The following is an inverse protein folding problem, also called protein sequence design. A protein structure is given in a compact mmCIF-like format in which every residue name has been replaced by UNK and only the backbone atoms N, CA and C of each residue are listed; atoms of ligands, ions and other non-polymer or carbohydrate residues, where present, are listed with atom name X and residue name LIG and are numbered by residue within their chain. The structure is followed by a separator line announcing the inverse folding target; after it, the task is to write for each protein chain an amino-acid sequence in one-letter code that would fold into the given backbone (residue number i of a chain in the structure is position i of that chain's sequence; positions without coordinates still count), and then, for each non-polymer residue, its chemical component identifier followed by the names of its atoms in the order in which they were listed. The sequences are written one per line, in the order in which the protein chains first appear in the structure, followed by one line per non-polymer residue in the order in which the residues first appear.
data_IF_042596260698
#
_entry.id   IF_042596260698
#
_cell.length_a   1.000
_cell.length_b   1.000
_cell.length_c   1.000
_cell.angle_alpha   90.00
_cell.angle_beta   90.00
_cell.angle_gamma   90.00
#
_symmetry.space_group_name_H-M   'P 1'
#
loop_
_entity.id
_entity.type
_entity.pdbx_description
1 polymer ?
#
# COMPACT_ATOMS: atom_id res chain seq x y z
N UNK A 1 -10.77 -8.70 1.46
CA UNK A 1 -10.14 -7.80 0.38
C UNK A 1 -10.97 -7.42 -1.65
N UNK A 2 -11.27 -8.73 -1.96
CA UNK A 2 -11.86 -9.23 -3.46
C UNK A 2 -13.36 -8.22 -3.40
N UNK A 3 -14.07 -8.51 -1.81
CA UNK A 3 -15.45 -7.48 -2.46
C UNK A 3 -15.00 -6.23 -1.93
N UNK A 4 -14.14 -5.62 -1.52
CA UNK A 4 -13.99 -3.88 -1.55
C UNK A 4 -13.61 -3.55 -2.88
N UNK A 5 -12.77 -4.35 -3.31
CA UNK A 5 -12.17 -4.07 -4.96
C UNK A 5 -13.37 -4.30 -5.81
N UNK A 6 -13.84 -5.13 -5.80
CA UNK A 6 -15.12 -5.41 -7.02
C UNK A 6 -15.99 -3.65 -6.81
N UNK A 7 -16.53 -3.70 -5.43
CA UNK A 7 -17.23 -2.20 -4.96
C UNK A 7 -16.62 -1.11 -5.66
N UNK A 8 -15.13 -0.60 -5.77
CA UNK A 8 -14.51 0.19 -5.81
C UNK A 8 -14.29 0.11 -7.87
N UNK A 9 -14.24 -1.19 -7.95
CA UNK A 9 -14.45 -1.12 -9.53
C UNK A 9 -15.32 -0.59 -9.83
N UNK A 10 -16.79 -0.78 -9.26
CA UNK A 10 -17.92 -0.73 -10.20
C UNK A 10 -18.51 0.80 -10.09
N UNK A 11 -17.75 1.14 -8.75
CA UNK A 11 -17.89 2.83 -8.69
C UNK A 11 -16.91 3.73 -9.51
N UNK A 12 -15.89 3.32 -9.49
CA UNK A 12 -15.17 4.04 -10.86
C UNK A 12 -15.43 4.18 -12.46
N UNK A 13 -15.90 2.33 -12.68
CA UNK A 13 -16.63 2.54 -13.89
C UNK A 13 -17.92 3.26 -13.88
N UNK A 14 -18.61 3.08 -12.84
CA UNK A 14 -19.82 4.56 -12.94
C UNK A 14 -20.03 6.08 -13.00
N UNK A 15 -18.69 6.10 -12.66
CA UNK A 15 -17.82 7.45 -12.44
C UNK A 15 -17.51 7.63 -14.27
N UNK A 16 -17.33 6.66 -14.77
CA UNK A 16 -16.39 6.96 -16.54
C UNK A 16 -14.72 6.88 -15.70
N UNK A 17 -14.36 6.22 -14.96
CA UNK A 17 -13.24 5.65 -14.75
C UNK A 17 -12.72 5.04 -15.43
N UNK A 18 -11.33 4.57 -15.80
CA UNK A 18 -11.10 3.63 -16.33
C UNK A 18 -10.27 2.57 -14.98
N UNK A 19 -10.36 0.84 -15.02
CA UNK A 19 -9.43 0.26 -14.17
C UNK A 19 -8.31 0.94 -14.36
N UNK A 20 -8.02 0.75 -12.79
CA UNK A 20 -7.01 1.06 -12.78
C UNK A 20 -6.45 2.58 -12.42
N UNK A 21 -7.08 3.00 -12.68
CA UNK A 21 -7.49 4.63 -12.17
C UNK A 21 -6.72 5.37 -10.77
N UNK A 22 -6.80 4.40 -10.28
CA UNK A 22 -7.11 4.40 -8.62
C UNK A 22 -6.08 3.17 -8.23
N UNK A 23 -5.13 3.13 -6.73
CA UNK A 23 -4.28 2.33 -6.19
C UNK A 23 -5.07 2.35 -4.95
N UNK A 24 -5.65 0.98 -4.74
CA UNK A 24 -6.17 0.68 -3.30
C UNK A 24 -4.66 0.21 -2.14
N UNK A 25 -4.50 1.03 -1.37
CA UNK A 25 -3.82 1.24 -0.27
C UNK A 25 -4.26 0.55 1.07
N UNK A 26 -3.81 -0.77 1.81
CA UNK A 26 -4.28 -1.26 2.85
C UNK A 26 -3.25 -0.89 4.04
N UNK A 27 -3.92 -0.44 5.19
CA UNK A 27 -3.63 0.34 6.03
C UNK A 27 -2.98 -0.60 7.35
N UNK A 28 -1.86 -0.74 7.21
CA UNK A 28 -1.10 -1.34 8.49
C UNK A 28 -0.47 -0.79 9.54
N UNK A 29 -0.07 -1.92 10.59
CA UNK A 29 0.51 -1.68 11.62
C UNK A 29 1.71 -2.58 11.30
N UNK A 30 2.74 -2.87 10.90
CA UNK A 30 3.89 -3.70 10.68
C UNK A 30 4.47 -3.74 12.12
N UNK A 31 4.63 -4.76 12.87
CA UNK A 31 5.70 -4.87 14.32
C UNK A 31 6.56 -6.20 14.02
N UNK A 32 7.56 -5.44 13.78
CA UNK A 32 9.05 -6.81 12.72
C UNK A 32 9.84 -6.54 13.88
N UNK A 33 10.26 -7.88 13.87
CA UNK A 33 11.24 -8.26 14.93
C UNK A 33 12.26 -9.28 14.51
N UNK A 34 13.02 -9.25 15.03
CA UNK A 34 14.31 -10.58 14.29
C UNK A 34 13.85 -11.51 14.84
N UNK A 35 12.81 -12.13 15.67
CA UNK A 35 12.34 -13.91 16.31
C UNK A 35 11.04 -13.65 16.29
N UNK A 36 10.18 -14.28 16.22
CA UNK A 36 8.80 -14.79 15.90
C UNK A 36 8.33 -14.65 17.71
N UNK A 37 9.00 -15.26 18.17
CA UNK A 37 8.85 -14.72 20.01
C UNK A 37 9.18 -13.73 20.70
N UNK A 38 10.02 -12.95 20.06
CA UNK A 38 9.81 -11.00 20.15
C UNK A 38 8.87 -10.49 19.32
N UNK A 39 8.22 -10.67 18.54
CA UNK A 39 7.08 -10.09 17.49
C UNK A 39 5.70 -10.87 18.25
N UNK A 40 5.49 -11.84 19.20
CA UNK A 40 4.29 -12.50 19.45
C UNK A 40 4.31 -11.18 20.95
N UNK A 41 5.75 -10.99 21.62
CA UNK A 41 5.65 -10.45 22.72
C UNK A 41 5.42 -9.26 22.63
N UNK A 42 6.18 -8.41 21.62
CA UNK A 42 5.38 -6.89 21.41
C UNK A 42 3.93 -6.86 20.39
N UNK A 43 3.22 -7.90 20.09
CA UNK A 43 1.78 -7.97 19.80
C UNK A 43 0.98 -8.00 21.27
N UNK A 44 1.64 -9.06 22.20
CA UNK A 44 0.89 -8.73 23.44
C UNK A 44 1.03 -7.37 23.96
N UNK A 45 1.74 -7.29 24.34
CA UNK A 45 2.46 -5.64 24.76
C UNK A 45 1.44 -4.75 24.09
N UNK A 46 1.51 -5.17 22.85
CA UNK A 46 0.42 -3.53 22.40
C UNK A 46 -1.10 -3.78 22.86
N UNK A 47 -1.52 -5.08 22.68
CA UNK A 47 -2.83 -5.48 23.41
C UNK A 47 -3.20 -5.03 24.46
N UNK A 48 -2.20 -4.73 25.45
CA UNK A 48 -2.49 -4.62 26.74
C UNK A 48 -1.85 -3.40 27.31
N UNK A 49 -1.58 -2.51 26.06
CA UNK A 49 -0.92 -0.96 26.71
C UNK A 49 -2.64 -0.21 26.48
N UNK A 50 -2.86 0.81 27.32
CA UNK A 50 -3.96 1.47 27.30
C UNK A 50 -4.02 2.90 25.99
N UNK A 51 -4.99 2.43 25.59
CA UNK A 51 -5.14 3.68 24.88
C UNK A 51 -4.49 4.62 23.86
N UNK A 52 -3.92 4.64 22.95
CA UNK A 52 -3.47 5.53 21.98
C UNK A 52 -4.73 5.47 21.17
N UNK A 53 -5.90 5.31 21.54
CA UNK A 53 -7.07 5.73 20.67
C UNK A 53 -6.56 6.87 19.42
N UNK A 54 -6.83 6.56 18.66
CA UNK A 54 -6.87 7.37 17.34
C UNK A 54 -8.29 7.65 16.84
N UNK A 55 -9.23 8.47 16.37
CA UNK A 55 -10.85 8.15 16.39
C UNK A 55 -10.64 7.47 15.16
N UNK A 56 -10.07 6.58 14.51
CA UNK A 56 -10.18 5.64 13.67
C UNK A 56 -10.34 4.14 14.05
N UNK A 57 -11.18 3.26 13.38
CA UNK A 57 -10.83 1.56 14.04
C UNK A 57 -9.41 1.97 13.85
N UNK A 58 -9.04 0.62 14.90
CA UNK A 58 -7.19 0.36 15.00
C UNK A 58 -6.89 -0.10 13.38
N UNK A 59 -6.04 0.51 13.20
CA UNK A 59 -5.08 -0.25 11.92
C UNK A 59 -5.12 -2.23 12.13
N UNK A 60 -4.90 -2.70 10.61
CA UNK A 60 -4.59 -4.11 10.70
C UNK A 60 -2.88 -3.99 11.69
N UNK A 61 -3.05 -4.74 12.47
CA UNK A 61 -1.64 -5.39 13.32
C UNK A 61 -1.33 -6.17 12.10
N UNK A 62 0.37 -6.66 11.75
CA UNK A 62 0.85 -7.69 11.38
C UNK A 62 2.26 -8.12 11.72
N UNK A 63 2.51 -8.92 12.91
CA UNK A 63 3.33 -8.87 13.79
C UNK A 63 4.02 -10.31 13.47
N UNK A 64 5.35 -10.17 13.18
CA UNK A 64 6.58 -11.78 12.77
C UNK A 64 7.99 -11.01 12.37
N UNK A 65 8.53 -11.86 11.76
CA UNK A 65 9.78 -11.74 11.22
C UNK A 65 9.93 -11.01 10.14
N UNK A 66 10.92 -9.95 9.96
CA UNK A 66 10.61 -9.63 7.87
C UNK A 66 10.76 -10.54 7.17
N UNK A 67 10.94 -11.96 7.13
CA UNK A 67 10.74 -12.67 6.24
C UNK A 67 9.18 -12.71 6.16
N UNK A 68 8.45 -13.07 7.57
CA UNK A 68 7.11 -13.46 7.67
C UNK A 68 6.32 -12.53 7.55
N UNK A 69 6.40 -11.32 7.41
CA UNK A 69 5.64 -9.87 7.05
C UNK A 69 5.66 -9.61 5.45
N UNK A 70 7.29 -9.69 5.10
CA UNK A 70 7.16 -9.60 3.43
C UNK A 70 6.54 -10.46 2.68
N UNK A 71 6.12 -11.68 3.49
CA UNK A 71 5.68 -12.90 2.59
C UNK A 71 4.10 -12.67 2.88
N UNK A 72 3.22 -12.42 3.72
CA UNK A 72 2.33 -11.72 3.51
C UNK A 72 1.62 -10.60 2.90
N UNK A 73 2.93 -9.58 2.78
CA UNK A 73 2.62 -8.77 1.77
C UNK A 73 2.53 -8.80 0.65
N UNK A 74 3.64 -9.85 0.46
CA UNK A 74 3.24 -10.61 -1.39
C UNK A 74 2.16 -11.26 -1.31
N UNK A 75 1.79 -11.88 -0.42
CA UNK A 75 0.16 -12.55 -0.79
C UNK A 75 -0.31 -11.58 -1.33
N UNK A 76 -0.85 -10.65 -0.15
CA UNK A 76 -1.63 -9.44 -0.29
C UNK A 76 -1.41 -9.34 -1.87
N UNK A 77 -0.40 -8.98 -2.40
CA UNK A 77 0.10 -8.12 -3.32
C UNK A 77 -0.26 -9.27 -4.75
N UNK A 78 0.13 -10.54 -4.73
CA UNK A 78 -0.04 -11.40 -5.82
C UNK A 78 -1.64 -11.98 -5.73
N UNK A 79 -2.26 -11.76 -4.49
CA UNK A 79 -4.13 -12.09 -4.95
C UNK A 79 -4.52 -10.94 -5.21
N UNK A 80 -4.28 -10.03 -5.27
CA UNK A 80 -4.84 -9.03 -5.71
C UNK A 80 -5.41 -7.52 -4.74
N UNK A 81 -5.03 -8.21 -3.40
CA UNK A 81 -6.05 -8.12 -2.16
C UNK A 81 -5.58 -6.37 -1.69
N UNK A 82 -4.51 -6.16 -2.37
CA UNK A 82 -4.34 -4.72 -2.38
C UNK A 82 -2.91 -3.76 -3.21
N UNK A 83 -2.61 -3.18 -3.83
CA UNK A 83 -2.25 -2.42 -4.85
C UNK A 83 -0.99 -2.10 -3.97
N UNK A 84 -0.83 -1.87 -2.80
CA UNK A 84 0.44 -1.25 -1.92
C UNK A 84 -0.33 -1.06 -0.52
N UNK A 85 0.60 -0.30 0.70
CA UNK A 85 0.28 -0.20 2.09
C UNK A 85 0.61 0.68 2.51
N UNK A 86 0.04 1.60 3.23
CA UNK A 86 -0.34 2.44 4.48
C UNK A 86 0.39 2.32 5.51
N UNK A 87 1.74 2.16 6.00
CA UNK A 87 2.31 1.92 7.38
C UNK A 87 1.90 3.00 8.40
N UNK A 88 1.60 2.42 9.26
CA UNK A 88 1.44 3.39 10.54
C UNK A 88 2.10 3.03 11.70
N UNK A 89 2.66 4.12 12.41
CA UNK A 89 3.24 3.29 13.76
C UNK A 89 2.41 4.14 14.68
N UNK A 90 1.78 3.04 15.93
CA UNK A 90 1.31 2.94 17.15
C UNK A 90 2.25 3.88 17.93
N UNK A 91 2.90 4.85 18.13
CA UNK A 91 3.35 6.06 18.44
C UNK A 91 4.84 5.27 19.35
N UNK A 92 5.68 4.40 18.71
CA UNK A 92 6.10 4.03 18.74
C UNK A 92 7.23 3.98 17.18
N UNK A 93 8.10 5.10 17.58
CA UNK A 93 8.81 5.93 16.95
C UNK A 93 9.94 4.62 16.31
N UNK A 94 10.59 3.41 16.50
CA UNK A 94 11.13 2.31 15.98
C UNK A 94 10.12 1.43 14.96
N UNK A 95 9.51 1.19 14.91
CA UNK A 95 8.14 0.72 14.11
C UNK A 95 8.98 1.06 12.64
N UNK A 96 9.11 2.33 12.29
CA UNK A 96 9.31 2.43 11.30
C UNK A 96 10.78 2.01 10.87
N UNK A 97 11.64 2.28 11.86
CA UNK A 97 12.81 1.78 12.25
C UNK A 97 12.99 0.28 11.57
N UNK A 98 12.39 -0.66 12.22
CA UNK A 98 12.52 -1.92 12.38
C UNK A 98 11.93 -2.62 11.13
N UNK A 99 10.96 -2.09 10.49
CA UNK A 99 10.56 -2.51 8.99
C UNK A 99 11.40 -1.74 8.32
N UNK A 100 12.26 -1.08 8.02
CA UNK A 100 13.11 -0.47 6.67
C UNK A 100 14.01 -1.27 7.24
N UNK A 101 14.52 -1.35 8.40
CA UNK A 101 15.92 -2.74 8.94
C UNK A 101 15.09 -4.45 8.40
N UNK A 102 14.65 -4.31 8.64
CA UNK A 102 14.46 -5.86 8.90
C UNK A 102 13.23 -6.15 7.37
N UNK A 103 12.43 -5.46 7.03
CA UNK A 103 11.36 -6.20 6.45
C UNK A 103 11.43 -5.39 4.40
N UNK A 104 12.12 -4.23 4.22
CA UNK A 104 12.47 -4.16 3.16
C UNK A 104 13.64 -4.91 2.70
N UNK A 105 14.77 -5.30 2.95
CA UNK A 105 15.77 -6.32 2.05
C UNK A 105 14.70 -7.44 1.98
N UNK A 106 14.00 -8.17 2.45
CA UNK A 106 13.30 -9.17 2.26
C UNK A 106 12.28 -9.43 1.18
N UNK A 107 11.58 -7.34 0.58
CA UNK A 107 11.11 -6.94 -0.25
C UNK A 107 11.69 -6.85 -1.44
N UNK A 108 13.15 -6.42 -1.05
CA UNK A 108 13.65 -6.42 -2.07
C UNK A 108 14.33 -7.38 -2.82
N UNK A 109 14.84 -8.04 -1.99
CA UNK A 109 15.03 -10.04 -2.72
C UNK A 109 13.55 -10.71 -3.17
N UNK A 110 12.97 -10.02 -2.87
CA UNK A 110 11.42 -10.97 -3.57
C UNK A 110 11.36 -10.14 -5.16
N UNK A 111 11.89 -8.91 -5.38
CA UNK A 111 11.55 -8.42 -6.27
C UNK A 111 10.28 -7.01 -6.12
N UNK A 112 9.95 -7.03 -4.82
CA UNK A 112 8.43 -6.28 -4.43
C UNK A 112 8.73 -5.27 -4.09
N UNK A 113 9.94 -4.37 -3.63
CA UNK A 113 10.55 -2.90 -4.02
C UNK A 113 11.59 -2.87 -4.99
N UNK A 114 11.81 -1.96 -6.09
CA UNK A 114 12.29 -1.65 -7.00
C UNK A 114 14.03 -0.95 -5.80
N UNK A 115 14.95 -0.99 -6.91
CA UNK A 115 16.33 -0.79 -6.12
C UNK A 115 16.81 0.46 -6.89
N UNK A 116 15.89 0.98 -7.97
CA UNK A 116 16.29 1.77 -8.89
C UNK A 116 15.92 3.32 -8.37
N UNK A 117 16.03 4.22 -9.47
CA UNK A 117 16.13 5.36 -8.92
C UNK A 117 14.55 5.93 -8.65
N UNK A 118 14.27 7.43 -7.55
CA UNK A 118 12.90 7.12 -7.19
C UNK A 118 12.00 7.64 -8.35
N UNK A 119 11.20 7.68 -8.39
CA UNK A 119 9.96 7.92 -9.60
C UNK A 119 10.39 9.80 -9.02
N UNK A 120 10.29 10.51 -10.33
CA UNK A 120 10.19 12.02 -10.31
C UNK A 120 8.96 13.16 -9.76
N UNK A 121 7.29 11.86 -9.73
CA UNK A 121 6.81 12.69 -9.10
C UNK A 121 5.86 11.44 -8.51
N UNK A 122 5.53 11.80 -6.85
CA UNK A 122 3.68 10.86 -6.33
C UNK A 122 3.23 10.51 -7.45
N UNK A 123 3.36 10.63 -8.57
CA UNK A 123 1.83 10.31 -9.62
C UNK A 123 2.62 8.82 -10.37
N UNK A 124 3.66 9.67 -10.75
CA UNK A 124 4.43 8.24 -11.44
C UNK A 124 5.03 7.06 -10.58
N UNK A 125 5.11 7.53 -9.69
CA UNK A 125 5.75 6.55 -8.23
C UNK A 125 4.41 5.61 -7.82
N UNK A 126 3.29 5.90 -8.03
CA UNK A 126 2.10 5.36 -8.03
C UNK A 126 1.83 4.60 -9.38
N UNK A 127 2.69 4.80 -10.48
CA UNK A 127 1.77 3.89 -11.48
C UNK A 127 0.63 4.55 -12.20
N UNK A 128 -0.02 5.65 -11.93
CA UNK A 128 -1.24 6.43 -12.30
C UNK A 128 -0.86 7.38 -13.54
N UNK A 129 -1.90 6.86 -14.30
CA UNK A 129 -1.71 7.86 -15.00
C UNK A 129 -2.39 9.61 -15.01
N UNK A 130 -2.06 10.54 -15.92
CA UNK A 130 -2.42 11.48 -15.87
C UNK A 130 -3.69 12.04 -16.41
N UNK A 131 -4.83 12.37 -16.20
CA UNK A 131 -6.30 12.42 -16.08
C UNK A 131 -5.90 14.31 -17.16
N UNK A 132 -6.65 13.70 -18.16
CA UNK A 132 -7.31 14.84 -19.36
C UNK A 132 -7.83 16.04 -18.33
N UNK A 133 -6.67 16.99 -18.58
CA UNK A 133 -7.67 18.05 -18.28
C UNK A 133 -9.22 18.67 -18.84
N UNK A 134 -9.90 19.15 -17.60
CA UNK A 134 -11.39 19.15 -18.16
C UNK A 134 -11.79 20.38 -19.24
N UNK A 135 -10.52 21.18 -19.32
CA UNK A 135 -10.07 21.92 -20.38
C UNK A 135 -9.24 21.31 -21.50
N UNK A 136 -9.26 20.45 -21.09
CA UNK A 136 -8.16 19.70 -22.66
C UNK A 136 -9.23 20.19 -24.21
N UNK A 137 -8.91 20.88 -25.29
CA UNK A 137 -9.35 21.06 -26.45
C UNK A 137 -9.23 19.71 -27.02
N UNK A 138 -10.14 19.05 -27.33
CA UNK A 138 -10.48 18.07 -28.27
C UNK A 138 -9.77 18.17 -29.66
N UNK A 139 -8.72 17.63 -30.50
CA UNK A 139 -8.43 18.67 -31.48
C UNK A 139 -9.47 18.08 -32.64
N UNK A 140 -9.90 19.09 -32.57
CA UNK A 140 -10.84 18.30 -34.01
C UNK A 140 -9.99 18.26 -35.12
N UNK A 141 -10.52 16.97 -35.88
CA UNK A 141 -9.41 16.07 -36.39
C UNK A 141 -9.78 17.52 -38.15
N UNK A 142 -8.39 17.98 -38.30
CA UNK A 142 -8.77 18.63 -39.96
C UNK A 142 -8.89 17.52 -40.48
N UNK A 143 -10.05 16.57 -40.99
CA UNK A 143 -9.81 15.78 -42.32
C UNK A 143 -9.51 16.49 -43.02
N UNK A 144 -8.50 16.32 -43.89
CA UNK A 144 -7.60 16.33 -45.11
C UNK A 144 -8.47 16.63 -46.15
N UNK A 145 -8.57 17.12 -47.03
CA UNK A 145 -9.33 17.42 -48.09
C UNK A 145 -8.53 16.90 -49.13
N UNK A 146 -8.72 16.10 -50.11
CA UNK A 146 -9.33 16.74 -51.71
C UNK A 146 -10.02 15.52 -52.00
#
# INVERSE_FOLDING_TARGET
AARQRGRLQAELLRGGRPPGSCRLLVRLCPLAARTSAEAEALERALRTSPGEVHAAPPPLVLAGTGEAIAGELERWLAGGAADGFHLMGLGRGETLARFVELVVPELRRRGLLAAGEPAQTLRSGLGLDRPASRYAVVPIGREGGQ
#
